data_IF_779825272251
#
_entry.id   IF_779825272251
#
_cell.length_a   1.000
_cell.length_b   1.000
_cell.length_c   1.000
_cell.angle_alpha   90.00
_cell.angle_beta   90.00
_cell.angle_gamma   90.00
#
_symmetry.space_group_name_H-M   'P 1'
#
loop_
_entity.id
_entity.type
_entity.pdbx_description
1 polymer ?
#
# COMPACT_ATOMS: atom_id res chain seq x y z
N UNK A 1 -1.52 -9.64 8.84
CA UNK A 1 -1.92 -10.21 8.12
C UNK A 1 -1.50 -10.21 6.72
N UNK A 2 -1.57 -11.31 5.84
CA UNK A 2 -1.26 -11.49 4.42
C UNK A 2 -2.40 -12.23 3.65
N UNK A 3 -2.69 -11.16 2.56
CA UNK A 3 -3.84 -11.43 1.28
C UNK A 3 -2.64 -11.27 -0.04
N UNK A 4 -3.72 -12.21 -0.99
CA UNK A 4 -3.40 -11.97 -2.03
C UNK A 4 -4.24 -11.26 -3.07
N UNK A 5 -3.76 -10.62 -4.19
CA UNK A 5 -4.64 -10.12 -5.22
C UNK A 5 -5.34 -10.65 -6.50
N UNK A 6 -6.22 -10.98 -6.85
CA UNK A 6 -6.75 -11.78 -7.45
C UNK A 6 -6.19 -11.97 -9.05
N UNK A 7 -5.62 -10.76 -9.50
CA UNK A 7 -4.90 -10.68 -11.22
C UNK A 7 -3.63 -10.28 -11.13
N UNK A 8 -2.75 -9.92 -9.94
CA UNK A 8 -1.56 -9.42 -9.49
C UNK A 8 -1.20 -10.52 -8.57
N UNK A 9 0.77 -10.95 -8.48
CA UNK A 9 0.71 -11.73 -7.40
C UNK A 9 1.61 -10.99 -6.18
N UNK A 10 0.70 -9.92 -5.96
CA UNK A 10 0.93 -8.96 -5.13
C UNK A 10 0.79 -9.14 -4.08
N UNK A 11 1.85 -9.61 -3.10
CA UNK A 11 1.67 -10.36 -1.62
C UNK A 11 1.04 -8.85 -0.90
N UNK A 12 0.25 -9.21 -0.07
CA UNK A 12 -0.26 -7.42 0.77
C UNK A 12 0.08 -7.80 2.30
N UNK A 13 1.24 -7.68 2.48
CA UNK A 13 0.93 -7.72 4.47
C UNK A 13 0.59 -6.56 4.85
N UNK A 14 -0.43 -6.60 5.24
CA UNK A 14 -0.88 -5.56 6.51
C UNK A 14 -0.31 -5.34 7.78
N UNK A 15 -0.23 -3.95 8.15
CA UNK A 15 0.54 -3.90 9.24
C UNK A 15 -0.64 -3.50 10.19
N UNK A 16 -0.27 -3.51 11.53
CA UNK A 16 -1.25 -3.57 12.71
C UNK A 16 -1.59 -1.84 13.02
N UNK A 17 -2.33 -1.30 13.34
CA UNK A 17 -3.06 -0.36 13.41
C UNK A 17 -1.98 0.87 14.55
N UNK A 18 -1.60 0.20 15.19
CA UNK A 18 -0.35 0.87 16.32
C UNK A 18 0.86 1.14 15.37
N UNK A 19 1.01 0.36 14.04
CA UNK A 19 2.21 0.39 13.22
C UNK A 19 2.38 0.89 11.88
N UNK A 20 0.96 1.91 12.02
CA UNK A 20 0.58 2.77 10.77
C UNK A 20 1.48 3.54 10.50
N UNK A 21 1.35 4.85 11.65
CA UNK A 21 1.75 5.40 11.96
C UNK A 21 3.36 5.84 11.79
N UNK A 22 3.99 4.39 13.17
CA UNK A 22 5.82 4.94 12.94
C UNK A 22 5.79 4.64 11.91
N UNK A 23 5.88 3.15 11.03
CA UNK A 23 6.12 3.07 9.61
C UNK A 23 5.88 3.99 8.30
N UNK A 24 4.74 5.01 8.14
CA UNK A 24 4.85 5.99 7.39
C UNK A 24 6.05 7.07 8.18
N UNK A 25 6.15 7.39 8.78
CA UNK A 25 7.26 8.20 9.60
C UNK A 25 8.82 8.00 9.66
N UNK A 26 9.00 6.35 9.57
CA UNK A 26 10.34 5.48 9.35
C UNK A 26 10.35 5.88 7.85
N UNK A 27 9.58 5.34 6.97
CA UNK A 27 10.12 5.55 5.57
C UNK A 27 9.98 6.70 4.62
N UNK A 28 9.26 7.73 6.26
CA UNK A 28 9.12 9.45 4.96
C UNK A 28 8.40 9.51 4.17
N UNK A 29 6.95 8.84 4.62
CA UNK A 29 6.38 8.83 3.83
C UNK A 29 5.62 10.20 3.20
N UNK A 30 5.64 11.35 4.13
CA UNK A 30 5.53 12.62 4.22
C UNK A 30 6.04 13.52 3.63
N UNK A 31 7.59 13.23 3.55
CA UNK A 31 8.08 13.89 2.37
C UNK A 31 8.35 13.09 1.48
N UNK A 32 8.40 12.17 0.80
CA UNK A 32 8.85 12.12 -1.02
C UNK A 32 7.15 11.57 -1.60
N UNK A 33 6.01 11.32 -0.55
CA UNK A 33 4.91 10.97 -0.85
C UNK A 33 3.63 11.61 -0.18
N UNK A 34 3.94 12.86 -0.64
CA UNK A 34 3.08 14.10 0.16
C UNK A 34 1.46 13.66 0.39
N UNK A 35 0.74 13.14 1.35
CA UNK A 35 -0.85 13.06 0.99
C UNK A 35 -0.95 11.53 0.68
N UNK A 36 -0.01 10.77 0.58
CA UNK A 36 -0.29 9.16 0.69
C UNK A 36 -0.45 8.89 2.44
N UNK A 37 -0.50 7.41 2.10
CA UNK A 37 -0.70 7.16 3.46
C UNK A 37 -0.44 5.68 3.42
N UNK A 38 0.58 4.80 4.09
CA UNK A 38 0.91 3.55 3.53
C UNK A 38 0.20 2.70 5.19
N UNK A 39 -0.38 1.68 4.37
CA UNK A 39 -1.19 0.78 5.21
C UNK A 39 -0.20 -0.60 5.20
N UNK A 40 0.36 -1.11 4.30
CA UNK A 40 0.86 -2.70 3.85
C UNK A 40 1.98 -2.48 3.02
N UNK A 41 2.78 -4.21 2.97
CA UNK A 41 4.08 -3.99 2.26
C UNK A 41 3.87 -5.00 1.52
N UNK A 42 4.71 -5.08 0.32
CA UNK A 42 4.40 -6.53 -0.86
C UNK A 42 5.42 -8.17 -0.34
N UNK A 43 5.88 -7.30 0.88
CA UNK A 43 7.02 -8.14 1.13
C UNK A 43 8.37 -7.97 -0.02
N UNK A 44 8.13 -7.55 -0.83
CA UNK A 44 9.32 -7.07 -2.14
C UNK A 44 9.91 -5.76 -2.25
N UNK A 45 9.76 -5.24 -1.51
CA UNK A 45 10.10 -3.23 -1.56
C UNK A 45 9.16 -2.73 -2.03
N UNK A 46 8.17 -2.83 -1.95
CA UNK A 46 6.49 -1.93 -2.71
C UNK A 46 5.77 -1.55 -1.16
N UNK A 47 5.30 -0.45 -1.54
CA UNK A 47 4.34 -0.29 0.04
C UNK A 47 3.03 0.33 -0.72
N UNK A 48 1.79 -0.58 -0.16
CA UNK A 48 0.52 -0.02 -0.39
C UNK A 48 0.17 1.08 0.58
N UNK A 49 -0.68 2.22 -0.48
CA UNK A 49 -1.12 3.48 0.32
C UNK A 49 -2.41 3.69 0.04
N UNK A 50 -2.86 4.54 0.69
CA UNK A 50 -3.97 5.13 -0.08
C UNK A 50 -3.46 6.67 -0.31
N UNK A 51 -4.04 6.73 -1.84
CA UNK A 51 -3.64 7.99 -2.72
C UNK A 51 -4.49 9.11 -1.93
N UNK A 52 -4.12 10.65 -1.89
CA UNK A 52 -4.43 11.57 -1.91
C UNK A 52 -6.14 11.41 -2.50
N UNK A 53 -6.03 11.02 -3.56
CA UNK A 53 -7.83 10.84 -4.37
C UNK A 53 -8.65 9.38 -3.71
N UNK A 54 -7.83 8.99 -2.96
CA UNK A 54 -8.69 7.61 -2.09
C UNK A 54 -9.07 6.22 -3.01
N UNK A 55 -7.48 6.48 -3.93
CA UNK A 55 -7.39 5.27 -4.64
C UNK A 55 -6.46 4.33 -3.67
N UNK A 56 -6.36 3.05 -3.81
CA UNK A 56 -5.34 2.34 -3.51
C UNK A 56 -4.06 2.29 -4.41
N UNK A 57 -2.85 2.34 -4.23
CA UNK A 57 -1.74 2.12 -5.55
C UNK A 57 -0.81 1.36 -4.39
N UNK A 58 -0.01 1.07 -5.17
CA UNK A 58 1.60 0.20 -4.60
C UNK A 58 2.92 1.17 -5.27
N UNK A 59 3.49 1.63 -4.37
CA UNK A 59 4.88 2.24 -4.59
C UNK A 59 5.85 1.88 -4.07
N UNK A 60 7.12 1.85 -4.72
CA UNK A 60 7.90 1.33 -4.64
C UNK A 60 8.67 2.24 -3.07
N UNK A 61 9.17 1.11 -2.06
CA UNK A 61 10.08 2.14 -0.70
C UNK A 61 11.21 3.40 -1.43
N UNK A 62 11.70 2.16 -2.58
CA UNK A 62 13.23 3.09 -2.99
C UNK A 62 12.67 4.26 -3.99
N UNK A 63 12.73 5.59 -3.77
CA UNK A 63 12.16 6.64 -5.00
C UNK A 63 11.15 7.09 -4.83
N UNK A 64 10.66 6.62 -3.43
CA UNK A 64 8.97 6.73 -3.60
C UNK A 64 8.45 8.20 -4.36
N UNK A 65 7.81 8.14 -5.21
CA UNK A 65 7.67 9.43 -5.95
C UNK A 65 6.01 9.13 -6.61
N UNK A 66 5.35 10.08 -6.23
CA UNK A 66 3.31 10.10 -6.55
C UNK A 66 3.64 9.36 -8.13
N UNK A 67 4.72 10.06 -9.19
CA UNK A 67 4.57 9.48 -10.61
C UNK A 67 4.89 7.78 -10.83
N UNK A 68 5.36 7.42 -9.74
CA UNK A 68 5.86 5.90 -9.38
C UNK A 68 4.55 4.83 -8.91
N UNK A 69 3.81 5.59 -8.90
CA UNK A 69 2.30 4.92 -7.80
C UNK A 69 1.58 4.19 -9.08
N UNK A 70 1.31 2.83 -8.94
CA UNK A 70 0.25 1.96 -10.03
C UNK A 70 -0.51 1.84 -8.88
N UNK A 71 -1.81 2.53 -9.42
CA UNK A 71 -3.19 2.26 -9.05
C UNK A 71 -3.41 0.25 -9.04
N UNK A 72 -3.83 -0.08 -7.85
CA UNK A 72 -4.30 -1.50 -7.31
C UNK A 72 -5.92 -1.10 -7.52
N UNK A 73 -6.52 -0.35 -7.00
CA UNK A 73 -7.71 -0.28 -7.47
C UNK A 73 -8.61 1.02 -6.93
N UNK A 74 -9.25 1.67 -7.64
CA UNK A 74 -9.83 3.03 -7.62
C UNK A 74 -10.21 3.53 -5.93
N UNK A 75 -10.72 2.06 -5.14
CA UNK A 75 -11.56 2.67 -3.81
C UNK A 75 -10.84 1.59 -2.86
N UNK A 76 -11.15 1.78 -1.71
CA UNK A 76 -10.97 0.56 -0.66
C UNK A 76 -12.10 0.09 -0.95
N UNK A 77 -12.98 -0.47 -1.03
CA UNK A 77 -13.88 -1.52 -1.10
C UNK A 77 -13.89 -2.42 -2.46
N UNK A 78 -13.15 -1.57 -3.72
CA UNK A 78 -12.66 -2.59 -4.93
C UNK A 78 -11.82 -3.26 -4.31
N UNK A 79 -10.88 -2.96 -3.52
CA UNK A 79 -9.52 -3.22 -3.08
C UNK A 79 -9.37 -4.57 -2.56
N UNK A 80 -10.62 -4.52 -1.62
CA UNK A 80 -11.51 -5.21 -0.38
C UNK A 80 -11.36 -6.72 -1.40
N UNK A 81 -12.94 -6.15 -2.05
CA UNK A 81 -13.03 -6.84 -3.08
C UNK A 81 -12.55 -8.19 -3.76
N UNK A 82 -10.66 -8.02 -3.78
CA UNK A 82 -9.62 -8.50 -4.65
C UNK A 82 -8.44 -9.22 -3.37
N UNK A 83 -9.20 -8.96 -2.01
CA UNK A 83 -8.01 -9.63 -1.34
C UNK A 83 -8.27 -11.34 -1.42
N UNK A 84 -7.62 -12.25 -0.91
CA UNK A 84 -8.07 -13.30 -0.83
C UNK A 84 -7.24 -13.73 0.28
N UNK A 85 -7.59 -14.64 1.48
CA UNK A 85 -6.85 -15.23 2.63
C UNK A 85 -5.82 -16.52 2.07
N UNK A 86 -4.77 -16.22 2.15
CA UNK A 86 -3.67 -17.73 1.86
C UNK A 86 -4.34 -18.54 2.84
N UNK A 87 -4.81 -20.02 2.41
CA UNK A 87 -5.29 -20.71 3.06
C UNK A 87 -4.36 -21.63 4.03
#
# INVERSE_FOLDING_TARGET
MFCELDENPYYCEFWALDELEPFNAEYQVPEYASGYFGFASSGGGEMFAISPTGSVVCLPFIGMEPKAAIEIAPTWAVFESQLRSPL
#
